data_IF_588833607475
#
_entry.id   IF_588833607475
#
_cell.length_a   1.000
_cell.length_b   1.000
_cell.length_c   1.000
_cell.angle_alpha   90.00
_cell.angle_beta   90.00
_cell.angle_gamma   90.00
#
_symmetry.space_group_name_H-M   'P 1'
#
loop_
_entity.id
_entity.type
_entity.pdbx_description
1 polymer ?
#
# COMPACT_ATOMS: atom_id res chain seq x y z
N UNK A 1 -19.14 18.00 -16.20
CA UNK A 1 -17.24 17.98 -15.64
C UNK A 1 -17.12 18.94 -15.89
N UNK A 2 -17.20 20.57 -15.61
CA UNK A 2 -16.57 21.79 -15.97
C UNK A 2 -14.73 21.32 -16.00
N UNK A 3 -14.46 21.91 -17.33
CA UNK A 3 -12.91 21.36 -17.47
C UNK A 3 -11.60 22.10 -16.26
N UNK A 4 -10.76 21.80 -15.89
CA UNK A 4 -9.84 22.74 -15.07
C UNK A 4 -8.60 23.05 -16.08
N UNK A 5 -7.79 23.81 -15.70
CA UNK A 5 -6.54 23.86 -16.67
C UNK A 5 -5.35 23.33 -15.66
N UNK A 6 -5.86 23.73 -14.64
CA UNK A 6 -4.18 23.50 -13.49
C UNK A 6 -4.64 23.09 -11.99
N UNK A 7 -3.97 22.40 -11.45
CA UNK A 7 -4.16 21.87 -10.04
C UNK A 7 -3.17 22.37 -9.54
N UNK A 8 -3.49 22.97 -8.44
CA UNK A 8 -2.28 23.87 -7.41
C UNK A 8 -2.77 23.04 -6.27
N UNK A 9 -0.90 22.91 -5.70
CA UNK A 9 -0.91 22.87 -4.35
C UNK A 9 -0.11 23.84 -3.44
N UNK A 10 -0.82 24.45 -2.95
CA UNK A 10 -1.23 26.41 -2.60
C UNK A 10 -0.13 26.19 -1.39
N UNK A 11 -0.89 26.01 -0.10
CA UNK A 11 -0.05 26.47 0.80
C UNK A 11 -0.36 25.07 2.42
N UNK A 12 0.21 25.03 3.36
CA UNK A 12 -0.06 24.58 4.38
C UNK A 12 0.03 25.34 5.73
N UNK A 13 -0.28 24.72 6.69
CA UNK A 13 -0.39 25.58 7.99
C UNK A 13 0.02 23.99 8.84
N UNK A 14 0.91 24.96 10.05
CA UNK A 14 1.41 23.51 10.70
C UNK A 14 1.38 24.52 12.25
N UNK A 15 0.78 23.60 13.30
CA UNK A 15 0.27 24.48 14.57
C UNK A 15 1.50 22.73 15.04
N UNK A 16 2.45 23.89 15.49
CA UNK A 16 3.68 23.12 16.62
C UNK A 16 2.50 22.65 17.87
N UNK A 17 1.83 23.08 18.65
CA UNK A 17 1.13 22.60 19.95
C UNK A 17 -0.05 21.62 19.95
N UNK A 18 -0.16 21.50 18.82
CA UNK A 18 -1.03 20.14 18.56
C UNK A 18 -0.40 18.81 17.67
N UNK A 19 0.66 19.13 16.96
CA UNK A 19 1.28 19.27 15.60
C UNK A 19 -0.01 18.54 14.88
N UNK A 20 -0.44 19.64 14.41
CA UNK A 20 -1.20 19.21 13.26
C UNK A 20 -0.82 20.06 12.29
N UNK A 21 -0.79 19.20 10.99
CA UNK A 21 -0.70 19.84 9.75
C UNK A 21 -1.87 20.37 8.87
N UNK A 22 -2.71 21.23 8.14
CA UNK A 22 -3.76 21.42 7.71
C UNK A 22 -2.81 22.03 5.99
N UNK A 23 -3.26 20.88 5.02
CA UNK A 23 -2.98 21.25 3.88
C UNK A 23 -3.92 21.79 2.74
N UNK A 24 -3.59 22.41 1.62
CA UNK A 24 -4.82 23.37 1.10
C UNK A 24 -4.16 22.97 -0.96
N UNK A 25 -5.27 22.88 -1.12
CA UNK A 25 -5.61 22.54 -2.56
C UNK A 25 -6.31 23.63 -3.14
N UNK A 26 -6.30 23.48 -4.77
CA UNK A 26 -7.21 24.01 -5.77
C UNK A 26 -7.05 23.33 -6.86
N UNK A 27 -8.13 23.39 -8.03
CA UNK A 27 -8.45 23.51 -9.59
C UNK A 27 -8.82 25.09 -9.73
N UNK A 28 -7.33 25.31 -10.98
CA UNK A 28 -8.28 26.94 -11.14
C UNK A 28 -8.40 28.01 -10.24
N UNK A 29 -8.02 28.29 -9.25
CA UNK A 29 -8.20 28.64 -8.12
C UNK A 29 -10.15 29.22 -7.58
N UNK A 30 -11.10 27.76 -8.37
CA UNK A 30 -12.55 27.75 -8.08
C UNK A 30 -12.50 26.61 -7.37
N UNK A 31 -12.42 25.49 -7.46
CA UNK A 31 -13.07 24.50 -6.32
C UNK A 31 -11.35 24.25 -5.02
N UNK A 32 -11.84 24.30 -4.11
CA UNK A 32 -10.82 24.16 -3.13
C UNK A 32 -10.96 23.10 -1.96
N UNK A 33 -9.79 22.37 -1.86
CA UNK A 33 -9.77 21.29 -0.69
C UNK A 33 -8.78 21.54 0.12
N UNK A 34 -9.54 21.00 1.26
CA UNK A 34 -8.25 20.80 2.62
C UNK A 34 -8.13 19.67 3.26
N UNK A 35 -6.92 19.08 3.72
CA UNK A 35 -6.70 18.09 4.61
C UNK A 35 -6.17 18.01 5.77
N UNK A 36 -6.04 17.10 6.79
CA UNK A 36 -5.49 17.50 7.81
C UNK A 36 -4.72 16.18 8.57
N UNK A 37 -3.16 16.32 8.69
CA UNK A 37 -3.00 15.21 9.43
C UNK A 37 -2.97 15.57 10.70
N UNK A 38 -2.89 14.73 11.57
CA UNK A 38 -2.34 15.29 13.09
C UNK A 38 -1.33 13.98 13.41
N UNK A 39 -0.23 14.37 13.35
CA UNK A 39 0.82 13.73 14.10
C UNK A 39 1.25 13.26 15.72
N UNK A 40 0.40 14.25 16.53
CA UNK A 40 0.63 13.87 17.82
C UNK A 40 -0.18 12.29 17.82
N UNK A 41 0.30 11.37 18.59
CA UNK A 41 -0.01 10.07 18.63
C UNK A 41 -1.57 9.87 19.32
N UNK A 42 -2.77 9.18 18.77
CA UNK A 42 -3.99 8.78 19.00
C UNK A 42 -4.40 8.77 20.18
N UNK A 43 -3.11 7.79 20.92
CA UNK A 43 -3.16 6.80 22.16
C UNK A 43 -1.82 7.28 23.13
N UNK A 44 -1.87 6.58 23.80
CA UNK A 44 -0.74 6.78 24.72
C UNK A 44 0.63 7.89 24.43
N UNK A 45 0.59 8.89 24.28
CA UNK A 45 1.06 10.22 23.62
C UNK A 45 2.57 9.89 24.75
N UNK A 46 2.40 9.40 25.74
CA UNK A 46 4.11 9.42 26.63
C UNK A 46 4.54 8.31 26.24
N UNK A 47 4.38 7.37 25.63
CA UNK A 47 4.80 6.43 24.77
C UNK A 47 5.93 7.00 23.60
N UNK A 48 5.95 8.21 23.36
CA UNK A 48 6.16 8.52 21.84
C UNK A 48 6.92 10.11 22.20
N UNK A 49 7.90 9.86 22.96
CA UNK A 49 8.22 11.39 22.87
C UNK A 49 8.99 12.04 21.59
N UNK A 50 8.63 13.91 21.59
CA UNK A 50 9.31 13.46 20.44
C UNK A 50 10.85 14.34 20.62
N UNK A 51 11.33 13.83 19.59
CA UNK A 51 13.18 14.08 19.37
C UNK A 51 13.60 15.20 18.79
N UNK A 52 13.10 14.90 17.81
CA UNK A 52 13.15 16.38 16.86
C UNK A 52 12.52 17.26 16.72
N UNK A 53 12.39 19.18 16.97
CA UNK A 53 11.19 19.83 16.37
C UNK A 53 12.02 20.68 15.93
N UNK A 54 12.56 20.78 15.16
CA UNK A 54 13.30 21.98 14.67
C UNK A 54 12.05 22.30 13.62
N UNK A 55 11.41 23.27 13.91
CA UNK A 55 10.27 23.58 12.84
C UNK A 55 10.75 24.14 11.49
N UNK A 56 11.69 24.82 11.32
CA UNK A 56 12.23 24.46 9.28
C UNK A 56 12.12 23.70 8.55
N UNK A 57 13.11 22.65 9.93
CA UNK A 57 12.68 20.87 9.16
C UNK A 57 11.61 20.66 8.96
N UNK A 58 11.09 20.81 9.89
CA UNK A 58 9.64 20.34 9.69
C UNK A 58 8.74 20.84 8.78
N UNK A 59 8.74 22.04 8.57
CA UNK A 59 8.66 22.84 7.34
C UNK A 59 8.89 22.24 5.82
N UNK A 60 10.02 21.99 5.70
CA UNK A 60 10.94 20.89 4.80
C UNK A 60 10.01 19.79 4.21
N UNK A 61 9.98 19.27 5.22
CA UNK A 61 9.40 17.56 5.06
C UNK A 61 7.98 17.76 4.97
N UNK A 62 6.91 18.76 5.72
CA UNK A 62 5.94 19.14 4.91
C UNK A 62 5.52 19.74 3.82
N UNK A 63 6.31 20.23 2.89
CA UNK A 63 6.62 20.64 1.70
C UNK A 63 6.48 19.09 1.10
N UNK A 64 7.11 18.75 0.90
CA UNK A 64 7.16 17.30 0.03
C UNK A 64 5.80 16.48 0.67
N UNK A 65 5.46 16.31 1.80
CA UNK A 65 4.24 15.35 2.12
C UNK A 65 3.07 15.97 2.05
N UNK A 66 3.29 17.35 1.37
CA UNK A 66 1.82 18.24 0.62
C UNK A 66 2.04 17.61 -0.74
N UNK A 67 2.72 17.43 -1.28
CA UNK A 67 3.00 17.01 -2.87
C UNK A 67 2.24 15.23 -2.59
N UNK A 68 2.72 14.98 -2.19
CA UNK A 68 2.20 13.45 -1.90
C UNK A 68 0.54 13.23 -1.78
N UNK A 69 0.32 13.60 -0.61
CA UNK A 69 -1.22 13.93 -1.06
C UNK A 69 -2.01 14.41 -1.68
N UNK A 70 -1.58 15.24 -2.38
CA UNK A 70 -2.10 16.32 -3.39
C UNK A 70 -2.65 15.39 -4.65
N UNK A 71 -2.13 14.13 -4.94
CA UNK A 71 -2.41 13.10 -5.82
C UNK A 71 -4.01 12.46 -5.01
N UNK A 72 -4.38 12.56 -4.12
CA UNK A 72 -6.18 12.21 -3.39
C UNK A 72 -6.63 13.22 -3.88
N UNK A 73 -6.42 14.63 -4.07
CA UNK A 73 -7.90 15.44 -4.87
C UNK A 73 -7.15 15.96 -6.21
N UNK A 74 -5.99 15.29 -6.91
CA UNK A 74 -5.47 15.59 -8.53
C UNK A 74 -6.79 14.39 -9.19
N UNK A 75 -6.46 13.12 -8.86
CA UNK A 75 -7.63 12.39 -9.20
C UNK A 75 -8.88 12.47 -9.84
N UNK A 76 -9.55 13.61 -9.04
CA UNK A 76 -10.54 14.14 -9.24
C UNK A 76 -10.78 14.71 -10.77
N UNK A 77 -9.84 15.52 -11.08
CA UNK A 77 -9.97 16.16 -12.54
C UNK A 77 -8.11 16.36 -13.49
N UNK A 78 -7.53 15.22 -13.53
CA UNK A 78 -6.21 14.76 -13.83
C UNK A 78 -6.12 16.22 -14.83
N UNK A 79 -4.99 17.13 -14.65
CA UNK A 79 -4.47 18.29 -15.08
C UNK A 79 -3.41 18.09 -16.09
N UNK A 80 -2.81 18.81 -17.13
CA UNK A 80 -1.52 18.86 -18.01
C UNK A 80 -0.88 19.49 -16.58
N UNK A 81 -1.13 21.18 -16.10
CA UNK A 81 -0.58 21.76 -14.99
C UNK A 81 -0.89 20.98 -13.62
N UNK A 82 0.87 21.17 -12.85
CA UNK A 82 0.69 21.06 -11.54
C UNK A 82 1.53 22.17 -10.94
N UNK A 83 1.04 23.45 -10.21
CA UNK A 83 1.47 24.38 -9.51
C UNK A 83 1.85 23.78 -8.60
N UNK A 84 3.38 23.67 -8.14
CA UNK A 84 3.46 23.91 -6.82
C UNK A 84 4.56 25.37 -6.07
N UNK A 85 3.32 25.53 -5.07
CA UNK A 85 3.31 26.64 -4.54
C UNK A 85 4.73 26.98 -3.29
N UNK A 86 4.87 25.85 -2.85
CA UNK A 86 5.38 25.26 -1.03
C UNK A 86 7.05 25.48 -1.02
N UNK A 87 7.33 25.02 -2.08
CA UNK A 87 8.67 24.55 -2.41
C UNK A 87 9.25 24.47 -3.84
N UNK A 88 10.21 25.40 -4.33
CA UNK A 88 11.12 25.18 -5.69
C UNK A 88 11.59 23.61 -6.04
N UNK A 89 11.35 23.26 -7.01
CA UNK A 89 11.31 21.71 -7.63
C UNK A 89 12.42 21.82 -8.78
N UNK A 90 13.55 21.08 -8.13
CA UNK A 90 14.56 20.63 -9.26
C UNK A 90 14.03 19.71 -10.26
N UNK A 91 14.85 19.87 -11.37
CA UNK A 91 14.04 18.34 -12.41
C UNK A 91 14.19 17.55 -12.13
N UNK A 92 15.61 17.04 -11.47
CA UNK A 92 14.76 15.76 -10.77
C UNK A 92 13.79 15.15 -9.88
N UNK A 93 13.44 16.54 -9.14
CA UNK A 93 12.24 16.16 -8.16
C UNK A 93 11.03 16.63 -9.07
N UNK A 94 11.20 17.18 -9.80
CA UNK A 94 9.64 16.84 -10.77
C UNK A 94 9.47 15.50 -11.68
N UNK A 95 10.77 14.90 -11.87
CA UNK A 95 10.84 13.82 -12.51
C UNK A 95 10.03 12.33 -11.69
N UNK A 96 11.06 12.79 -10.59
CA UNK A 96 10.08 11.80 -9.33
C UNK A 96 8.69 12.13 -8.88
N UNK A 97 8.22 13.51 -8.72
CA UNK A 97 6.83 13.69 -8.96
C UNK A 97 5.97 12.91 -10.13
N UNK A 98 6.54 13.23 -11.36
CA UNK A 98 5.36 13.10 -12.20
C UNK A 98 5.67 11.85 -12.63
N UNK A 99 6.60 10.74 -12.18
CA UNK A 99 6.46 9.59 -12.07
C UNK A 99 5.41 8.63 -11.25
N UNK A 100 5.82 8.79 -9.72
CA UNK A 100 4.70 8.88 -8.86
C UNK A 100 3.29 9.12 -9.39
N UNK A 101 2.83 10.56 -9.93
CA UNK A 101 1.46 10.66 -9.96
C UNK A 101 1.10 9.92 -11.48
N UNK A 102 1.84 9.46 -12.52
CA UNK A 102 1.42 8.89 -13.35
C UNK A 102 1.39 7.41 -13.23
N UNK A 103 2.38 7.05 -13.00
CA UNK A 103 2.39 5.58 -12.64
C UNK A 103 1.94 5.28 -11.31
N UNK A 104 1.54 5.78 -10.58
CA UNK A 104 1.38 5.69 -9.12
C UNK A 104 -0.86 5.83 -9.45
N UNK A 105 -0.98 6.62 -10.75
CA UNK A 105 -2.63 6.55 -11.25
C UNK A 105 -2.92 6.05 -11.70
N UNK A 106 -1.68 4.95 -12.42
CA UNK A 106 -1.79 4.29 -13.62
C UNK A 106 -3.35 3.51 -13.94
N UNK A 107 -3.33 2.51 -12.60
CA UNK A 107 -4.68 1.60 -12.68
C UNK A 107 -6.10 2.77 -12.77
N UNK A 108 -5.87 3.85 -12.04
CA UNK A 108 -6.82 5.10 -12.51
C UNK A 108 -7.25 5.76 -13.76
N UNK A 109 -6.21 5.82 -14.14
CA UNK A 109 -5.94 6.01 -15.81
C UNK A 109 -6.77 5.27 -16.78
N UNK A 110 -6.21 3.80 -16.44
CA UNK A 110 -6.94 2.64 -17.31
C UNK A 110 -8.54 2.63 -16.86
N UNK A 111 -8.76 2.54 -16.07
CA UNK A 111 -10.20 2.25 -15.55
C UNK A 111 -11.47 3.42 -15.66
N UNK A 112 -10.96 4.81 -16.20
CA UNK A 112 -11.37 5.89 -16.46
C UNK A 112 -11.23 6.35 -17.97
N UNK A 113 -10.33 5.51 -18.20
CA UNK A 113 -10.25 5.84 -19.61
C UNK A 113 -9.88 6.99 -20.31
N UNK A 114 -8.48 7.46 -19.24
CA UNK A 114 -8.21 8.65 -19.43
C UNK A 114 -6.64 8.13 -19.96
N UNK A 115 -6.15 9.07 -21.33
CA UNK A 115 -5.19 9.44 -21.65
C UNK A 115 -3.94 10.02 -20.57
N UNK A 116 -3.17 9.13 -20.19
CA UNK A 116 -1.81 10.12 -19.36
C UNK A 116 -0.94 10.78 -20.00
N UNK A 117 -0.82 10.65 -21.54
CA UNK A 117 0.34 11.71 -22.02
C UNK A 117 0.11 13.13 -22.08
N UNK A 118 1.21 13.47 -21.46
CA UNK A 118 1.14 14.99 -21.43
C UNK A 118 0.59 15.26 -20.19
N UNK A 119 0.02 14.54 -18.82
CA UNK A 119 -0.19 15.09 -17.91
C UNK A 119 0.48 15.27 -16.38
N UNK A 120 0.30 15.81 -15.52
CA UNK A 120 1.19 16.08 -14.48
C UNK A 120 2.23 16.63 -14.77
N UNK A 121 2.52 17.86 -15.55
CA UNK A 121 3.83 18.39 -15.37
C UNK A 121 3.94 19.64 -14.19
N UNK A 122 5.03 19.09 -13.65
CA UNK A 122 5.19 19.53 -12.41
C UNK A 122 6.00 21.38 -12.83
N UNK A 123 5.31 22.23 -12.19
CA UNK A 123 5.57 23.77 -12.17
C UNK A 123 5.40 24.59 -11.07
N UNK A 124 6.43 24.86 -10.77
CA UNK A 124 7.00 25.78 -9.61
C UNK A 124 6.93 27.50 -10.11
N UNK A 125 6.38 28.45 -8.87
CA UNK A 125 6.25 29.68 -9.01
C UNK A 125 7.44 30.51 -8.49
N UNK A 126 7.96 30.00 -7.72
CA UNK A 126 9.33 30.55 -7.04
C UNK A 126 10.72 30.08 -8.27
N UNK A 127 11.36 31.26 -8.88
CA UNK A 127 12.32 31.44 -9.46
C UNK A 127 13.69 31.10 -7.98
N UNK A 128 13.46 30.52 -7.15
CA UNK A 128 14.47 31.12 -6.06
C UNK A 128 15.68 30.10 -5.64
N UNK A 129 16.93 30.19 -6.75
CA UNK A 129 17.99 28.94 -6.72
C UNK A 129 18.81 28.99 -5.23
N UNK A 130 18.07 29.83 -4.16
CA UNK A 130 18.86 29.53 -3.34
C UNK A 130 18.10 28.13 -2.06
N UNK A 131 19.29 27.40 -2.13
CA UNK A 131 19.05 26.01 -1.22
C UNK A 131 17.85 25.58 -0.75
N UNK A 132 18.05 25.39 -2.26
CA UNK A 132 16.83 23.48 -2.39
C UNK A 132 17.62 22.52 -1.48
N UNK A 133 17.12 22.43 0.16
CA UNK A 133 17.38 21.74 0.97
C UNK A 133 17.86 20.28 0.76
N UNK A 134 18.76 20.16 1.17
CA UNK A 134 19.82 18.98 1.40
C UNK A 134 19.00 18.07 2.67
N UNK A 135 19.03 16.77 2.33
CA UNK A 135 18.62 15.80 3.39
C UNK A 135 19.08 16.54 4.76
N UNK A 136 17.97 16.45 5.85
CA UNK A 136 18.21 16.90 7.16
C UNK A 136 19.33 15.69 7.92
N UNK A 137 20.26 16.58 8.57
CA UNK A 137 20.36 15.23 10.04
C UNK A 137 19.45 15.11 11.21
N UNK A 138 19.41 13.94 11.79
CA UNK A 138 18.25 13.87 12.61
C UNK A 138 19.11 12.91 13.68
N UNK A 139 18.61 12.78 14.87
CA UNK A 139 18.62 11.56 16.06
C UNK A 139 17.20 10.55 15.99
N UNK A 140 17.90 9.79 15.65
CA UNK A 140 17.44 8.10 15.74
C UNK A 140 17.91 6.74 16.00
N UNK A 141 17.22 6.22 16.91
CA UNK A 141 17.53 4.71 17.39
C UNK A 141 16.77 3.58 17.00
N UNK A 142 15.42 3.90 16.45
CA UNK A 142 14.40 2.70 16.76
C UNK A 142 14.24 2.52 15.15
N UNK A 143 13.44 1.09 14.70
CA UNK A 143 12.76 0.86 13.36
C UNK A 143 11.68 1.07 13.24
N UNK A 144 10.60 1.42 12.13
CA UNK A 144 9.48 1.87 12.74
C UNK A 144 8.47 0.62 11.35
N UNK A 145 7.82 -0.45 11.73
CA UNK A 145 7.17 -0.95 10.58
C UNK A 145 5.84 -0.37 10.75
N UNK A 146 5.92 -0.35 9.36
CA UNK A 146 3.97 -0.19 8.85
C UNK A 146 3.61 -1.85 8.84
N UNK A 147 2.20 -0.86 9.79
CA UNK A 147 1.72 -1.68 10.06
C UNK A 147 0.00 -1.81 9.47
N UNK A 148 -0.52 -2.45 8.63
CA UNK A 148 -1.95 -2.50 7.86
C UNK A 148 -2.22 -3.61 8.22
N UNK A 149 -2.24 -4.66 9.55
CA UNK A 149 -2.89 -5.96 10.12
C UNK A 149 -3.13 -7.31 8.54
N UNK A 150 -2.49 -7.10 7.84
CA UNK A 150 -1.92 -7.94 6.76
C UNK A 150 -1.01 -9.11 7.11
N UNK A 151 -1.41 -9.79 6.53
CA UNK A 151 -0.15 -11.17 7.11
C UNK A 151 1.23 -11.08 6.92
N UNK A 152 1.87 -10.04 5.74
CA UNK A 152 3.06 -9.37 5.40
C UNK A 152 3.34 -8.44 6.04
N UNK A 153 2.58 -7.73 7.21
CA UNK A 153 3.20 -7.08 7.91
C UNK A 153 3.42 -7.78 9.52
N UNK A 154 2.31 -8.91 9.81
CA UNK A 154 2.64 -9.03 10.88
C UNK A 154 4.47 -10.20 10.43
N UNK A 155 4.81 -10.85 9.20
CA UNK A 155 5.74 -11.80 8.93
C UNK A 155 6.65 -10.69 9.71
N UNK A 156 6.88 -9.23 8.69
CA UNK A 156 7.69 -8.55 9.21
C UNK A 156 8.47 -7.95 10.53
N UNK A 157 7.06 -8.41 11.66
CA UNK A 157 6.99 -8.22 12.80
C UNK A 157 7.90 -9.39 12.98
N UNK A 158 7.67 -10.51 13.54
CA UNK A 158 8.26 -12.02 13.59
C UNK A 158 9.92 -12.03 13.33
N UNK A 159 9.80 -10.96 12.28
CA UNK A 159 10.74 -11.20 11.32
C UNK A 159 12.66 -10.30 12.07
N UNK A 160 11.45 -9.39 12.58
CA UNK A 160 12.48 -8.25 13.19
C UNK A 160 12.60 -8.61 14.80
N UNK A 161 11.67 -9.51 15.28
CA UNK A 161 11.72 -9.81 16.81
C UNK A 161 12.44 -10.67 16.65
N UNK A 162 12.93 -11.76 15.48
CA UNK A 162 14.15 -13.17 15.53
C UNK A 162 15.11 -12.20 15.44
N UNK A 163 15.54 -10.97 15.18
CA UNK A 163 16.92 -10.14 15.36
C UNK A 163 16.79 -9.75 16.29
N UNK A 164 16.25 -9.67 17.37
CA UNK A 164 15.98 -8.59 18.57
C UNK A 164 15.93 -7.40 18.65
N UNK A 165 15.70 -6.46 16.84
CA UNK A 165 15.49 -5.10 17.25
C UNK A 165 14.87 -4.44 17.78
N UNK A 166 14.85 -3.54 18.91
CA UNK A 166 13.58 -2.50 19.01
C UNK A 166 12.75 -2.24 17.35
N UNK A 167 11.88 -2.04 17.79
CA UNK A 167 10.87 -0.97 16.83
C UNK A 167 9.24 -0.92 17.39
N UNK A 168 9.07 -0.04 16.86
CA UNK A 168 7.47 0.52 16.84
C UNK A 168 6.38 0.20 15.64
N UNK A 169 5.40 -0.02 15.96
CA UNK A 169 4.37 0.23 14.75
C UNK A 169 3.63 1.35 14.04
N UNK A 170 3.80 1.22 13.01
CA UNK A 170 3.00 2.42 12.62
C UNK A 170 1.68 2.12 11.63
N UNK A 171 0.46 3.08 12.18
CA UNK A 171 -0.53 3.01 11.25
C UNK A 171 -0.93 4.19 11.22
N UNK A 172 -1.60 4.26 9.63
CA UNK A 172 -1.85 6.12 8.95
C UNK A 172 -3.45 5.85 8.81
N UNK A 173 -4.44 6.60 9.73
CA UNK A 173 -5.48 6.71 8.77
C UNK A 173 -6.31 6.42 10.51
N UNK A 174 -7.33 5.91 10.03
CA UNK A 174 -8.90 5.93 11.23
C UNK A 174 -7.76 4.28 12.15
N UNK A 175 -8.42 4.02 13.50
CA UNK A 175 -7.73 3.31 14.12
C UNK A 175 -9.59 2.20 14.14
N UNK A 176 -9.10 0.61 13.89
CA UNK A 176 -10.38 0.01 13.55
C UNK A 176 -9.91 -1.08 15.29
N UNK A 177 -11.25 -1.83 15.05
CA UNK A 177 -10.89 -2.70 16.51
C UNK A 177 -10.04 -3.65 15.97
N UNK A 178 -9.95 -4.16 15.00
CA UNK A 178 -8.86 -5.03 14.77
C UNK A 178 -7.58 -5.51 14.76
N UNK A 179 -7.41 -3.47 14.72
CA UNK A 179 -5.86 -3.12 14.44
C UNK A 179 -5.65 -3.75 16.55
N UNK A 180 -6.19 -3.85 17.33
CA UNK A 180 -5.68 -4.08 18.77
C UNK A 180 -5.65 -5.22 18.70
N UNK A 181 -6.63 -6.32 18.18
CA UNK A 181 -6.48 -7.89 18.00
C UNK A 181 -5.25 -8.48 17.22
N UNK A 182 -5.16 -7.39 16.27
CA UNK A 182 -3.34 -8.18 15.72
C UNK A 182 -1.92 -7.45 16.29
N UNK A 183 -2.53 -6.37 17.35
CA UNK A 183 -1.28 -5.37 17.83
C UNK A 183 -0.98 -6.73 18.63
N UNK A 184 -2.23 -6.95 19.60
CA UNK A 184 -1.82 -7.77 20.91
C UNK A 184 -0.80 -8.66 20.71
N UNK A 185 -0.31 -9.51 20.08
CA UNK A 185 0.26 -11.09 19.91
C UNK A 185 1.58 -10.06 19.93
N UNK A 186 1.51 -9.22 19.07
CA UNK A 186 2.88 -8.21 18.84
C UNK A 186 3.66 -7.83 20.16
N UNK A 187 3.28 -7.51 21.14
CA UNK A 187 3.44 -6.86 22.09
C UNK A 187 4.44 -5.73 22.20
N UNK A 188 3.93 -5.09 20.82
CA UNK A 188 4.92 -3.09 20.30
C UNK A 188 3.47 -2.82 20.63
N UNK A 189 4.44 -1.51 20.95
CA UNK A 189 3.80 -0.03 20.79
C UNK A 189 3.66 0.11 19.46
N UNK A 190 2.37 0.64 19.10
CA UNK A 190 1.52 1.37 18.15
C UNK A 190 1.37 2.86 18.04
N UNK A 191 2.22 3.92 17.19
CA UNK A 191 1.67 4.78 16.61
C UNK A 191 0.78 5.05 15.53
N UNK A 192 -0.29 5.12 15.88
CA UNK A 192 -1.38 5.93 14.61
C UNK A 192 -1.31 7.58 15.10
N UNK A 193 -1.27 7.70 13.48
CA UNK A 193 -1.10 9.23 12.76
C UNK A 193 -2.58 9.08 12.13
N UNK A 194 -3.54 10.29 12.23
CA UNK A 194 -4.67 10.49 11.48
C UNK A 194 -4.67 11.36 10.53
N UNK A 195 -5.78 10.87 9.66
CA UNK A 195 -5.70 11.98 8.35
C UNK A 195 -7.09 12.26 8.10
N UNK A 196 -7.50 13.30 7.93
CA UNK A 196 -8.59 13.72 7.63
C UNK A 196 -8.83 14.47 6.61
N UNK A 197 -9.92 13.53 5.26
CA UNK A 197 -9.99 14.40 3.98
C UNK A 197 -11.14 15.38 3.96
N UNK A 198 -11.15 16.20 3.23
CA UNK A 198 -12.01 16.82 2.84
C UNK A 198 -13.65 16.29 2.11
N UNK A 199 -14.14 15.31 2.81
CA UNK A 199 -14.98 14.50 2.17
C UNK A 199 -16.56 15.55 1.78
N UNK A 200 -17.11 16.04 2.12
CA UNK A 200 -17.71 17.19 1.91
C UNK A 200 -17.74 17.40 0.37
N UNK A 201 -16.41 17.85 0.01
CA UNK A 201 -16.02 18.30 -1.09
C UNK A 201 -15.68 17.58 -2.24
N UNK A 202 -15.19 16.57 -1.67
CA UNK A 202 -14.81 15.08 -2.75
C UNK A 202 -16.06 14.70 -2.66
N UNK A 203 -17.42 14.49 -1.89
CA UNK A 203 -18.52 14.19 -2.38
C UNK A 203 -19.01 14.79 -3.41
N UNK A 204 -19.44 15.79 -3.65
CA UNK A 204 -19.81 17.27 -4.57
C UNK A 204 -19.17 16.87 -5.80
N UNK A 205 -18.22 16.60 -5.80
CA UNK A 205 -17.62 16.76 -7.12
C UNK A 205 -17.79 15.38 -8.21
N UNK A 206 -17.52 13.99 -6.91
CA UNK A 206 -17.91 12.69 -7.55
C UNK A 206 -19.45 13.00 -8.09
N UNK A 207 -20.34 13.52 -7.31
CA UNK A 207 -22.04 13.55 -7.29
C UNK A 207 -22.24 14.52 -8.98
N UNK A 208 -21.22 15.38 -9.25
CA UNK A 208 -21.15 16.34 -10.46
C UNK A 208 -20.42 15.57 -11.76
N UNK A 209 -19.88 14.33 -11.28
CA UNK A 209 -19.80 13.58 -12.61
C UNK A 209 -18.05 13.23 -12.60
N UNK A 210 -17.43 13.97 -11.80
CA UNK A 210 -15.91 14.15 -11.55
C UNK A 210 -15.25 12.73 -11.44
N UNK A 211 -13.56 12.21 -11.64
CA UNK A 211 -13.22 10.73 -11.44
C UNK A 211 -13.37 10.85 -10.30
N UNK A 212 -13.41 9.10 -9.93
CA UNK A 212 -12.67 8.71 -8.74
C UNK A 212 -11.54 7.33 -8.70
N UNK A 213 -10.84 6.42 -7.95
CA UNK A 213 -10.50 5.55 -8.09
C UNK A 213 -9.30 4.98 -7.54
N UNK A 214 -8.04 4.19 -8.11
CA UNK A 214 -6.90 3.65 -6.95
C UNK A 214 -5.70 5.08 -6.48
N UNK A 215 -5.45 4.83 -5.95
CA UNK A 215 -4.56 5.86 -5.27
C UNK A 215 -2.86 5.22 -5.06
N UNK A 216 -2.05 5.76 -4.81
CA UNK A 216 -0.94 5.07 -5.11
C UNK A 216 -0.41 5.26 -3.24
N UNK A 217 -1.21 4.66 -2.02
CA UNK A 217 -1.37 5.17 -1.13
C UNK A 217 -0.12 4.77 -0.34
N UNK A 218 0.68 3.30 -0.26
CA UNK A 218 1.71 3.31 -0.05
C UNK A 218 2.73 4.16 -0.31
N UNK A 219 2.64 4.57 -1.58
CA UNK A 219 4.34 5.60 -1.47
C UNK A 219 3.46 7.32 -0.35
N UNK A 220 2.18 7.34 -0.39
CA UNK A 220 1.96 8.57 0.47
C UNK A 220 2.05 8.27 2.00
N UNK A 221 1.89 6.89 2.40
CA UNK A 221 2.36 6.54 3.77
C UNK A 221 3.84 6.86 3.82
N UNK A 222 4.80 6.08 2.92
CA UNK A 222 6.12 6.42 3.20
C UNK A 222 6.63 7.65 3.31
N UNK A 223 6.00 9.06 2.24
CA UNK A 223 6.01 10.15 3.01
C UNK A 223 5.81 10.97 4.22
N UNK A 224 4.73 10.51 4.89
CA UNK A 224 3.91 10.51 6.12
C UNK A 224 5.08 10.10 7.27
N UNK A 225 5.24 8.55 7.11
CA UNK A 225 6.60 7.96 7.87
C UNK A 225 7.78 8.47 7.84
N UNK A 226 8.42 9.52 6.82
CA UNK A 226 9.86 10.33 6.90
C UNK A 226 9.29 11.46 7.90
N UNK A 227 8.09 12.18 7.92
CA UNK A 227 7.59 12.89 8.86
C UNK A 227 8.14 12.62 10.61
N UNK A 228 7.16 11.48 10.70
CA UNK A 228 7.09 10.40 11.47
C UNK A 228 8.38 10.22 12.53
N UNK A 229 9.02 9.76 11.40
CA UNK A 229 10.46 9.18 11.66
C UNK A 229 11.73 10.49 12.11
N UNK A 230 11.39 11.60 11.57
CA UNK A 230 12.16 12.72 12.16
C UNK A 230 11.58 12.93 13.20
N UNK A 231 9.96 13.12 13.71
CA UNK A 231 9.45 13.71 14.95
C UNK A 231 9.78 12.53 15.92
N UNK A 232 9.72 11.58 15.99
CA UNK A 232 10.19 10.47 17.18
C UNK A 232 11.05 9.79 17.25
N UNK A 233 12.49 9.98 16.04
CA UNK A 233 13.45 9.40 16.08
C UNK A 233 13.47 7.72 15.82
N UNK A 234 13.22 7.81 14.56
CA UNK A 234 12.95 6.44 13.76
C UNK A 234 14.03 6.53 12.58
N UNK A 235 15.39 5.76 13.08
CA UNK A 235 16.20 4.94 11.96
C UNK A 235 15.63 4.71 10.43
N UNK A 236 14.71 3.85 10.45
CA UNK A 236 14.52 2.95 9.14
C UNK A 236 13.06 2.84 9.84
N UNK A 237 12.38 3.09 8.10
CA UNK A 237 11.09 2.73 8.18
C UNK A 237 11.03 1.22 7.69
N UNK A 238 10.40 0.03 7.92
CA UNK A 238 10.24 -1.23 7.69
C UNK A 238 8.94 -1.18 6.86
N UNK A 239 8.80 -1.27 5.46
CA UNK A 239 7.76 -2.09 4.97
C UNK A 239 7.65 -3.38 4.23
N UNK A 240 6.78 -3.73 4.32
CA UNK A 240 6.38 -5.61 4.39
C UNK A 240 5.77 -5.46 2.68
N UNK A 241 6.33 -5.62 1.80
CA UNK A 241 6.54 -5.64 0.37
C UNK A 241 7.33 -6.54 -0.34
N UNK A 242 6.48 -7.60 -0.49
CA UNK A 242 6.82 -8.61 -1.40
C UNK A 242 7.17 -8.72 -2.88
N UNK A 243 8.29 -9.62 -3.30
CA UNK A 243 8.54 -9.46 -4.39
C UNK A 243 7.27 -9.80 -5.96
N UNK A 244 6.50 -10.04 -5.54
CA UNK A 244 5.03 -10.19 -6.20
C UNK A 244 4.23 -9.04 -6.47
N UNK A 245 4.89 -7.74 -6.07
CA UNK A 245 4.28 -6.32 -6.18
C UNK A 245 4.80 -5.59 -7.28
N UNK A 246 6.24 -6.24 -7.70
CA UNK A 246 6.55 -6.32 -9.10
C UNK A 246 5.81 -6.16 -10.32
N UNK A 247 4.79 -7.11 -10.09
CA UNK A 247 4.34 -7.49 -11.37
C UNK A 247 3.04 -7.05 -11.91
N UNK A 248 2.89 -6.77 -12.95
CA UNK A 248 2.19 -5.31 -13.54
C UNK A 248 0.85 -6.19 -14.05
N UNK A 249 -0.15 -5.90 -14.47
CA UNK A 249 -1.76 -5.93 -14.94
C UNK A 249 -2.06 -6.53 -15.98
N UNK A 250 -1.57 -5.03 -16.80
CA UNK A 250 -1.83 -4.90 -18.11
C UNK A 250 -1.12 -3.24 -18.48
N UNK A 251 -0.75 -3.28 -20.01
CA UNK A 251 -0.45 -1.98 -20.48
C UNK A 251 -1.59 -1.15 -21.10
N UNK A 252 -1.40 0.23 -20.86
CA UNK A 252 -2.32 1.13 -21.45
C UNK A 252 -1.59 2.58 -21.64
N UNK A 253 -1.61 2.78 -23.06
CA UNK A 253 -0.99 3.80 -24.00
C UNK A 253 0.44 4.17 -23.76
N UNK A 254 1.54 2.63 -23.53
CA UNK A 254 2.79 2.83 -23.39
C UNK A 254 3.14 2.44 -22.02
N UNK A 255 2.58 2.73 -20.80
CA UNK A 255 2.54 2.25 -19.56
C UNK A 255 2.46 0.73 -19.00
N UNK A 256 3.23 0.36 -18.23
CA UNK A 256 2.98 -0.94 -17.37
C UNK A 256 2.29 -0.86 -16.16
N UNK A 257 0.62 -1.24 -16.66
CA UNK A 257 -0.17 -0.93 -15.48
C UNK A 257 -0.25 -1.70 -14.16
N UNK A 258 0.61 -1.84 -13.04
CA UNK A 258 0.09 -2.36 -11.64
C UNK A 258 0.04 -1.44 -11.13
N UNK A 259 -1.31 -2.34 -10.34
CA UNK A 259 -2.39 -2.02 -9.11
C UNK A 259 -1.24 -1.48 -7.90
N UNK A 260 -0.24 -2.72 -7.84
CA UNK A 260 0.90 -2.45 -6.39
C UNK A 260 1.83 -1.79 -6.87
N UNK A 261 1.70 -0.07 -7.69
CA UNK A 261 3.27 0.40 -7.71
C UNK A 261 4.10 0.87 -6.86
N UNK A 262 2.98 1.80 -5.92
CA UNK A 262 3.58 1.99 -4.81
C UNK A 262 4.37 1.00 -4.22
N UNK A 263 4.11 -0.14 -3.95
CA UNK A 263 4.70 -1.18 -3.70
C UNK A 263 5.59 -1.85 -4.25
N UNK A 264 5.83 -1.63 -5.44
CA UNK A 264 6.93 -2.21 -6.10
C UNK A 264 8.93 -1.77 -5.83
N UNK A 265 9.57 -3.22 -5.99
CA UNK A 265 11.16 -2.65 -5.97
C UNK A 265 10.91 -1.37 -6.54
N UNK A 266 11.01 -1.19 -7.43
CA UNK A 266 11.09 0.28 -8.47
C UNK A 266 10.92 1.73 -7.60
N UNK A 267 9.54 1.70 -7.26
CA UNK A 267 8.99 2.57 -6.37
C UNK A 267 10.18 2.79 -4.59
N UNK A 268 10.42 1.89 -4.41
CA UNK A 268 10.51 1.19 -3.63
C UNK A 268 12.59 2.23 -3.20
N UNK A 269 13.12 1.71 -4.26
CA UNK A 269 14.35 2.46 -4.49
C UNK A 269 14.45 4.04 -5.21
N UNK A 270 13.31 4.25 -5.59
CA UNK A 270 13.48 5.85 -6.26
C UNK A 270 13.03 6.38 -5.09
N UNK A 271 12.23 6.02 -4.14
CA UNK A 271 11.71 6.60 -2.84
C UNK A 271 13.02 7.20 -1.72
N UNK A 272 13.42 6.04 -1.65
CA UNK A 272 14.60 5.99 -1.06
C UNK A 272 15.62 6.96 -0.95
N UNK A 273 15.92 6.89 -2.74
CA UNK A 273 17.02 7.89 -3.17
C UNK A 273 16.62 9.26 -2.72
N UNK A 274 15.28 9.76 -3.77
CA UNK A 274 14.57 10.53 -3.12
C UNK A 274 14.45 11.42 -1.85
N UNK A 275 14.20 10.23 -0.62
CA UNK A 275 14.65 10.77 0.59
C UNK A 275 15.47 11.11 0.90
N UNK A 276 16.67 10.01 0.77
CA UNK A 276 17.92 10.68 1.49
C UNK A 276 18.57 11.77 0.87
N UNK A 277 18.15 12.01 -0.48
CA UNK A 277 18.69 13.41 -1.13
C UNK A 277 17.82 14.46 -0.42
N UNK A 278 16.41 14.56 -0.41
CA UNK A 278 15.73 15.42 -0.22
C UNK A 278 15.09 15.70 1.25
N UNK A 279 14.83 14.75 1.86
CA UNK A 279 14.43 14.65 3.70
C UNK A 279 14.88 14.16 4.62
N UNK A 280 15.75 13.62 4.82
CA UNK A 280 16.12 12.66 6.00
C UNK A 280 17.62 12.11 5.93
N UNK A 281 18.41 12.84 6.15
CA UNK A 281 19.81 11.85 5.94
C UNK A 281 20.39 10.69 6.76
N UNK A 282 20.67 9.76 5.83
CA UNK A 282 20.88 8.34 6.51
C UNK A 282 19.24 7.50 6.48
N UNK A 283 18.35 8.26 6.16
CA UNK A 283 16.95 7.40 6.13
C UNK A 283 16.99 5.86 5.39
N UNK A 284 16.50 4.62 5.93
CA UNK A 284 16.07 3.77 5.18
C UNK A 284 14.46 3.62 4.98
N UNK A 285 13.99 3.37 4.09
CA UNK A 285 12.46 2.11 3.98
C UNK A 285 13.11 1.38 2.69
N UNK A 286 12.88 0.47 3.59
CA UNK A 286 13.09 -1.37 3.39
C UNK A 286 12.09 -1.86 3.43
N UNK A 287 11.72 -2.84 2.28
CA UNK A 287 10.83 -4.31 3.00
C UNK A 287 12.02 -4.98 2.94
N UNK A 288 11.82 -6.15 4.89
CA UNK A 288 12.23 -7.11 4.78
C UNK A 288 11.80 -8.78 4.31
N UNK A 289 11.16 -8.50 3.31
CA UNK A 289 10.27 -9.65 2.56
C UNK A 289 10.38 -9.33 1.36
N UNK A 290 11.56 -8.65 0.76
CA UNK A 290 11.45 -7.82 -0.18
C UNK A 290 12.14 -9.08 -1.21
N UNK A 291 12.37 -10.02 -1.18
CA UNK A 291 12.83 -10.92 -2.22
C UNK A 291 12.62 -12.18 -1.74
N UNK A 292 10.96 -11.96 -1.13
CA UNK A 292 10.14 -13.55 -1.23
C UNK A 292 9.33 -12.75 -2.11
N UNK A 293 8.72 -13.92 -2.80
CA UNK A 293 7.30 -14.25 -3.20
C UNK A 293 6.01 -14.12 -2.51
N UNK A 294 4.66 -13.93 -2.72
CA UNK A 294 3.72 -14.01 -1.54
C UNK A 294 3.81 -15.04 -0.76
N UNK A 295 3.56 -15.97 -2.03
CA UNK A 295 3.55 -18.03 -1.25
C UNK A 295 4.58 -17.80 -0.38
N UNK A 296 5.68 -17.48 -0.53
CA UNK A 296 7.06 -17.93 0.65
C UNK A 296 6.69 -17.07 1.79
N UNK A 297 6.07 -15.70 1.82
CA UNK A 297 5.44 -15.14 3.19
C UNK A 297 4.44 -15.54 3.41
N UNK A 298 3.71 -16.43 2.92
CA UNK A 298 2.62 -17.37 3.28
C UNK A 298 2.87 -18.55 4.39
N UNK A 299 4.01 -19.65 3.22
CA UNK A 299 4.55 -20.47 3.96
C UNK A 299 5.10 -19.89 5.52
N UNK A 300 5.63 -18.64 5.76
CA UNK A 300 6.51 -18.02 6.86
C UNK A 300 5.36 -17.79 7.69
N UNK A 301 4.01 -17.10 7.29
CA UNK A 301 2.64 -16.90 8.38
C UNK A 301 2.40 -17.93 8.71
N UNK A 302 2.57 -19.19 7.95
CA UNK A 302 1.92 -20.12 8.51
C UNK A 302 2.31 -20.98 9.86
N UNK A 303 3.97 -20.43 10.14
CA UNK A 303 4.60 -20.60 11.62
C UNK A 303 3.87 -20.03 12.62
N UNK A 304 3.09 -18.75 12.52
CA UNK A 304 2.48 -18.19 13.51
C UNK A 304 0.86 -18.28 13.70
N UNK A 305 0.59 -19.00 14.71
CA UNK A 305 -1.04 -19.26 14.75
C UNK A 305 -1.55 -18.86 15.50
N UNK A 306 -0.62 -18.15 16.22
CA UNK A 306 -0.95 -16.38 17.24
C UNK A 306 -1.84 -15.84 16.71
N UNK A 307 -1.73 -15.58 14.93
CA UNK A 307 -2.50 -14.44 14.21
C UNK A 307 -3.52 -14.67 13.08
N UNK A 308 -3.64 -16.18 13.70
CA UNK A 308 -4.50 -16.06 12.57
C UNK A 308 -6.01 -15.98 12.35
N UNK A 309 -6.65 -15.87 13.25
CA UNK A 309 -7.84 -15.33 13.62
C UNK A 309 -8.13 -13.35 13.89
N UNK A 310 -6.53 -12.87 13.41
CA UNK A 310 -6.54 -11.42 13.83
C UNK A 310 -6.20 -10.86 12.52
N UNK A 311 -5.66 -11.30 11.48
CA UNK A 311 -5.53 -10.56 10.31
C UNK A 311 -6.31 -10.26 9.56
N UNK A 312 -6.27 -9.41 8.78
CA UNK A 312 -7.61 -9.02 7.58
C UNK A 312 -6.62 -8.69 5.97
N UNK A 313 -6.79 -9.77 4.98
CA UNK A 313 -6.02 -9.06 3.93
C UNK A 313 -7.43 -8.80 2.70
N UNK A 314 -8.70 -8.55 3.42
CA UNK A 314 -9.53 -8.37 2.43
C UNK A 314 -9.76 -6.71 1.73
N UNK A 315 -9.82 -6.51 0.77
CA UNK A 315 -9.45 -4.78 0.68
C UNK A 315 -10.47 -4.50 0.44
N UNK A 316 -12.04 -4.74 0.84
CA UNK A 316 -13.23 -4.19 0.80
C UNK A 316 -13.22 -3.22 2.41
N UNK A 317 -12.67 -4.63 3.37
CA UNK A 317 -12.77 -3.48 4.90
C UNK A 317 -11.25 -2.57 5.23
N UNK A 318 -10.83 -2.08 4.28
CA UNK A 318 -9.77 -0.88 3.53
C UNK A 318 -10.47 0.70 2.99
N UNK A 319 -11.80 0.05 2.79
CA UNK A 319 -12.39 1.31 2.02
C UNK A 319 -13.18 2.35 3.09
N UNK A 320 -12.95 3.88 2.83
CA UNK A 320 -12.72 4.64 4.08
C UNK A 320 -14.61 4.80 4.18
N UNK A 321 -15.43 4.54 3.36
CA UNK A 321 -17.16 4.68 3.14
C UNK A 321 -17.37 3.62 4.28
N UNK A 322 -17.15 2.14 3.83
CA UNK A 322 -17.59 1.32 4.33
C UNK A 322 -17.14 0.27 5.56
N UNK A 323 -16.21 0.38 6.23
CA UNK A 323 -15.32 0.02 7.03
C UNK A 323 -16.07 0.27 8.63
N UNK A 324 -17.06 0.51 9.26
CA UNK A 324 -17.59 1.18 10.34
C UNK A 324 -17.81 0.11 11.38
N UNK A 325 -17.71 -1.21 11.45
CA UNK A 325 -17.84 -1.84 12.36
C UNK A 325 -17.14 -3.38 11.67
N UNK A 326 -16.16 -3.94 11.83
CA UNK A 326 -15.51 -5.29 11.68
C UNK A 326 -15.04 -6.56 12.61
N UNK A 327 -15.96 -7.58 12.87
CA UNK A 327 -15.88 -8.02 14.06
C UNK A 327 -16.03 -9.85 13.41
N UNK A 328 -15.03 -10.40 13.89
CA UNK A 328 -14.98 -12.17 13.23
C UNK A 328 -15.14 -12.50 12.35
N UNK A 329 -16.49 -12.94 11.33
CA UNK A 329 -16.53 -13.25 10.30
C UNK A 329 -16.68 -11.97 9.07
N UNK A 330 -16.94 -11.15 9.55
CA UNK A 330 -16.59 -9.42 8.49
C UNK A 330 -15.36 -9.64 7.90
N UNK A 331 -14.55 -9.99 8.94
CA UNK A 331 -13.20 -9.69 8.43
C UNK A 331 -12.56 -10.65 6.95
N UNK A 332 -13.48 -10.93 6.20
CA UNK A 332 -13.37 -11.72 4.90
C UNK A 332 -14.60 -11.17 3.84
N UNK A 333 -14.92 -10.80 2.16
CA UNK A 333 -16.01 -10.81 1.87
C UNK A 333 -16.36 -12.28 1.24
N UNK A 334 -15.42 -13.27 0.96
CA UNK A 334 -15.18 -14.19 0.25
C UNK A 334 -15.67 -14.54 -1.17
N UNK A 335 -15.28 -13.31 -2.13
CA UNK A 335 -15.63 -13.14 -3.39
C UNK A 335 -14.62 -12.19 -3.82
N UNK A 336 -13.61 -11.12 -3.13
CA UNK A 336 -12.93 -10.86 -3.74
C UNK A 336 -11.64 -11.53 -4.32
N UNK A 337 -10.89 -10.76 -5.27
CA UNK A 337 -9.38 -11.76 -5.36
C UNK A 337 -8.77 -12.19 -4.61
N UNK A 338 -8.72 -11.21 -3.73
CA UNK A 338 -7.80 -11.39 -2.10
C UNK A 338 -7.82 -12.15 -1.55
N UNK A 339 -9.59 -12.27 -1.06
CA UNK A 339 -9.51 -13.16 -0.56
C UNK A 339 -9.76 -14.81 -0.75
N UNK A 340 -9.77 -14.93 -2.23
CA UNK A 340 -9.61 -16.39 -3.32
C UNK A 340 -8.54 -16.56 -3.01
N UNK A 341 -7.14 -15.57 -3.36
CA UNK A 341 -5.71 -15.75 -3.29
C UNK A 341 -5.27 -15.82 -2.05
N UNK A 342 -5.74 -15.19 -1.00
CA UNK A 342 -5.17 -15.81 0.24
C UNK A 342 -5.66 -16.68 0.98
N UNK A 343 -6.68 -17.26 0.76
CA UNK A 343 -7.44 -18.27 1.09
C UNK A 343 -6.79 -19.71 0.48
N UNK A 344 -6.22 -19.60 -0.95
CA UNK A 344 -5.69 -20.64 -1.73
C UNK A 344 -4.27 -20.57 -1.30
N UNK A 345 -3.59 -19.42 -1.36
CA UNK A 345 -2.16 -20.04 -0.29
C UNK A 345 -2.25 -20.27 1.06
N UNK A 346 -2.80 -20.34 2.16
CA UNK A 346 -3.05 -20.64 3.40
C UNK A 346 -3.24 -22.01 2.77
N UNK A 347 -4.10 -22.55 2.56
CA UNK A 347 -4.24 -23.84 2.08
C UNK A 347 -2.99 -24.73 1.58
N UNK A 348 -2.22 -24.40 0.65
CA UNK A 348 -0.95 -24.82 0.54
C UNK A 348 0.10 -25.26 1.67
N UNK A 349 -0.15 -24.53 2.92
CA UNK A 349 0.68 -24.84 4.22
C UNK A 349 0.02 -24.81 5.07
N UNK A 350 -1.76 -24.84 5.71
CA UNK A 350 -2.12 -24.97 6.75
C UNK A 350 -3.65 -26.07 5.93
N UNK A 351 -3.75 -26.63 7.06
CA UNK A 351 -4.88 -27.77 7.12
C UNK A 351 -5.96 -27.15 6.88
N UNK A 352 -7.21 -28.64 6.06
CA UNK A 352 -8.04 -27.44 5.07
C UNK A 352 -8.97 -26.88 6.61
N UNK A 353 -9.30 -27.72 7.44
CA UNK A 353 -10.28 -27.59 8.84
C UNK A 353 -9.69 -26.19 9.12
N UNK A 354 -8.78 -25.99 9.54
CA UNK A 354 -8.31 -24.58 10.34
C UNK A 354 -8.36 -23.62 9.51
N UNK A 355 -8.25 -23.62 7.90
CA UNK A 355 -8.27 -22.46 6.75
C UNK A 355 -9.87 -21.97 6.29
N UNK A 356 -10.86 -23.11 6.99
CA UNK A 356 -12.10 -23.03 6.63
C UNK A 356 -12.91 -22.29 8.08
N UNK A 357 -11.66 -22.34 9.23
CA UNK A 357 -12.38 -22.07 10.16
C UNK A 357 -11.84 -20.46 10.28
N UNK A 358 -10.90 -20.13 9.42
CA UNK A 358 -9.91 -18.38 9.56
C UNK A 358 -11.00 -18.05 8.64
N UNK A 359 -11.63 -18.68 7.50
CA UNK A 359 -12.49 -17.70 6.98
C UNK A 359 -14.05 -18.46 7.08
N UNK A 360 -14.26 -19.46 7.94
CA UNK A 360 -15.80 -19.48 7.88
C UNK A 360 -16.74 -19.73 6.47
N UNK A 361 -15.88 -20.40 5.78
CA UNK A 361 -16.05 -20.91 4.64
C UNK A 361 -15.31 -21.90 4.03
N UNK A 362 -15.45 -23.11 3.12
CA UNK A 362 -14.58 -23.48 2.15
C UNK A 362 -15.18 -22.56 0.81
N UNK A 363 -14.22 -22.15 -0.02
CA UNK A 363 -14.02 -21.12 -1.01
C UNK A 363 -14.01 -21.91 -2.23
N UNK A 364 -13.48 -23.33 -1.99
CA UNK A 364 -13.34 -24.07 -3.36
C UNK A 364 -14.65 -25.12 -3.75
N UNK A 365 -15.32 -24.64 -3.10
CA UNK A 365 -16.94 -25.08 -3.10
C UNK A 365 -17.62 -23.95 -3.81
N UNK A 366 -17.24 -22.59 -3.67
CA UNK A 366 -17.77 -21.98 -4.78
C UNK A 366 -17.77 -22.04 -5.82
N UNK A 367 -18.90 -22.02 -6.86
CA UNK A 367 -19.07 -21.95 -8.19
C UNK A 367 -18.57 -20.70 -8.43
N UNK A 368 -19.63 -19.95 -8.11
CA UNK A 368 -19.46 -18.21 -8.44
C UNK A 368 -18.37 -17.98 -8.53
N UNK A 369 -17.09 -18.25 -7.39
CA UNK A 369 -15.62 -18.10 -7.88
C UNK A 369 -15.45 -18.73 -9.05
N UNK A 370 -15.66 -19.09 -9.61
CA UNK A 370 -14.66 -20.24 -11.56
C UNK A 370 -14.45 -19.13 -11.85
N UNK A 371 -14.92 -18.06 -12.30
CA UNK A 371 -14.35 -16.74 -13.33
C UNK A 371 -12.78 -16.03 -12.93
N UNK A 372 -13.09 -15.90 -11.57
CA UNK A 372 -12.32 -15.17 -10.59
C UNK A 372 -11.29 -16.03 -10.80
N UNK A 373 -11.03 -17.94 -10.47
CA UNK A 373 -10.05 -18.36 -10.23
C UNK A 373 -9.55 -18.39 -11.70
N UNK A 374 -9.98 -18.31 -12.95
CA UNK A 374 -9.55 -18.09 -14.00
C UNK A 374 -8.78 -16.90 -14.58
N UNK A 375 -8.82 -15.78 -14.11
CA UNK A 375 -8.48 -14.55 -13.53
C UNK A 375 -6.93 -14.96 -13.18
N UNK A 376 -7.02 -15.02 -11.75
CA UNK A 376 -6.09 -15.76 -10.97
C UNK A 376 -4.58 -16.60 -11.77
N UNK A 377 -5.48 -17.61 -12.31
CA UNK A 377 -4.54 -18.55 -12.71
C UNK A 377 -4.16 -18.08 -14.51
N UNK A 378 -4.46 -17.15 -15.07
CA UNK A 378 -4.74 -16.27 -16.22
C UNK A 378 -4.95 -17.34 -17.21
N UNK A 379 -6.17 -18.28 -17.26
CA UNK A 379 -6.26 -18.83 -18.18
C UNK A 379 -7.32 -18.02 -19.16
N UNK A 380 -8.28 -16.92 -18.03
CA UNK A 380 -8.64 -15.53 -19.06
C UNK A 380 -9.09 -14.65 -18.37
N UNK A 381 -8.49 -13.56 -18.93
CA UNK A 381 -9.10 -12.00 -18.62
C UNK A 381 -7.63 -11.52 -18.59
N UNK A 382 -7.38 -10.85 -17.63
CA UNK A 382 -5.52 -9.74 -17.16
C UNK A 382 -6.02 -9.92 -15.06
N UNK A 383 -4.60 -10.07 -14.97
CA UNK A 383 -4.29 -10.24 -13.48
C UNK A 383 -5.50 -9.40 -12.68
N UNK A 384 -6.27 -9.30 -12.19
CA UNK A 384 -7.14 -8.64 -11.07
C UNK A 384 -6.41 -7.49 -10.62
N UNK A 385 -6.95 -6.13 -10.50
CA UNK A 385 -6.69 -4.86 -10.29
C UNK A 385 -6.90 -5.22 -8.55
N UNK A 386 -6.10 -5.87 -7.75
CA UNK A 386 -5.73 -6.34 -6.61
C UNK A 386 -4.59 -6.73 -5.83
N UNK A 387 -4.73 -6.38 -4.77
CA UNK A 387 -3.22 -6.62 -4.02
C UNK A 387 -3.10 -8.61 -3.58
N UNK A 388 -2.69 -8.48 -5.24
CA UNK A 388 -2.46 -10.77 -5.10
C UNK A 388 -0.94 -11.00 -6.15
N UNK A 389 -0.45 -12.43 -5.49
CA UNK A 389 0.62 -12.45 -6.23
C UNK A 389 0.48 -13.03 -7.84
N UNK A 390 1.45 -13.40 -8.48
CA UNK A 390 1.43 -14.50 -9.91
C UNK A 390 0.70 -15.26 -9.99
N UNK A 391 0.08 -15.59 -11.04
CA UNK A 391 -0.40 -16.97 -11.62
C UNK A 391 0.32 -18.16 -11.37
N UNK A 392 2.01 -18.19 -11.56
CA UNK A 392 2.41 -19.29 -11.27
C UNK A 392 2.69 -19.36 -9.42
N UNK A 393 2.20 -18.17 -8.36
CA UNK A 393 2.33 -18.34 -7.27
C UNK A 393 0.84 -19.23 -7.04
N UNK A 394 0.10 -19.29 -7.34
CA UNK A 394 -1.90 -19.54 -7.68
C UNK A 394 -1.69 -21.20 -8.28
N UNK A 395 -0.93 -21.45 -9.12
CA UNK A 395 -0.57 -22.84 -10.10
C UNK A 395 0.31 -23.73 -8.72
N UNK A 396 1.36 -22.90 -8.44
CA UNK A 396 1.96 -23.87 -7.21
C UNK A 396 1.30 -24.31 -5.94
N UNK A 397 0.40 -23.39 -5.30
CA UNK A 397 0.00 -23.50 -4.22
C UNK A 397 -1.55 -24.14 -4.59
N UNK A 398 -2.01 -24.75 -5.65
CA UNK A 398 -3.26 -25.46 -5.93
C UNK A 398 -2.41 -26.86 -6.38
N UNK A 399 -1.15 -26.41 -6.56
CA UNK A 399 -0.70 -28.59 -7.10
C UNK A 399 0.36 -28.51 -5.66
N UNK A 400 0.34 -28.10 -4.45
CA UNK A 400 0.55 -28.42 -3.49
C UNK A 400 -0.21 -28.69 -2.84
N UNK A 401 -1.91 -28.19 -2.83
CA UNK A 401 -2.96 -28.51 -2.62
C UNK A 401 -3.12 -29.68 -2.63
N UNK A 402 -3.16 -30.19 -4.36
CA UNK A 402 -3.84 -31.42 -5.00
C UNK A 402 -2.67 -32.38 -4.45
N UNK A 403 -2.04 -32.26 -4.31
CA UNK A 403 -0.74 -33.68 -3.38
C UNK A 403 -0.77 -33.76 -2.17
N UNK A 404 -1.89 -32.87 -1.28
CA UNK A 404 -2.34 -33.63 -0.35
C UNK A 404 -3.33 -34.08 0.31
N UNK A 405 -4.41 -33.74 -1.21
CA UNK A 405 -5.91 -34.04 -1.27
C UNK A 405 -5.73 -34.62 -2.62
N UNK A 406 -6.15 -36.58 -2.18
CA UNK A 406 -5.69 -37.27 -3.02
C UNK A 406 -6.92 -37.35 -3.94
N UNK A 407 -7.85 -36.73 -4.16
CA UNK A 407 -8.82 -36.28 -4.70
C UNK A 407 -10.04 -35.71 -3.77
N UNK A 408 -9.88 -34.25 -4.31
CA UNK A 408 -11.03 -33.11 -4.22
C UNK A 408 -12.00 -33.15 -5.69
N UNK A 409 -13.24 -33.01 -5.75
CA UNK A 409 -14.42 -32.56 -5.61
C UNK A 409 -14.80 -31.30 -6.27
N UNK A 410 -13.72 -30.79 -5.53
CA UNK A 410 -14.43 -28.95 -5.25
C UNK A 410 -14.16 -28.64 -6.38
N UNK A 411 -15.21 -27.60 -7.48
CA UNK A 411 -15.27 -26.74 -8.41
C UNK A 411 -13.62 -26.10 -9.19
N UNK A 412 -12.90 -25.54 -8.17
CA UNK A 412 -11.97 -25.05 -8.39
C UNK A 412 -10.79 -25.83 -8.44
N UNK A 413 -10.39 -26.71 -7.31
CA UNK A 413 -9.81 -28.34 -8.08
C UNK A 413 -9.88 -28.74 -9.51
N UNK A 414 -11.45 -29.15 -9.81
CA UNK A 414 -11.61 -29.45 -11.27
C UNK A 414 -11.28 -28.67 -12.19
N UNK A 415 -11.44 -27.32 -12.18
CA UNK A 415 -10.78 -26.28 -12.63
C UNK A 415 -9.47 -26.34 -13.81
N UNK A 416 -8.33 -26.12 -11.75
CA UNK A 416 -7.08 -26.83 -11.90
C UNK A 416 -6.85 -27.28 -12.46
N UNK A 417 -7.28 -28.75 -12.21
CA UNK A 417 -6.79 -30.39 -12.83
C UNK A 417 -7.14 -30.07 -14.56
N UNK A 418 -8.40 -30.01 -14.89
CA UNK A 418 -8.42 -30.13 -15.85
C UNK A 418 -7.76 -28.72 -17.04
N UNK A 419 -7.27 -27.70 -16.36
CA UNK A 419 -7.02 -26.54 -17.18
C UNK A 419 -5.33 -26.11 -17.41
N UNK A 420 -5.00 -26.30 -16.14
CA UNK A 420 -3.54 -26.04 -15.23
C UNK A 420 -2.90 -27.45 -15.63
N UNK A 421 -3.07 -28.01 -14.69
CA UNK A 421 -2.40 -29.25 -14.36
C UNK A 421 -2.19 -30.71 -15.63
N UNK A 422 -3.38 -31.09 -16.23
CA UNK A 422 -3.27 -31.37 -17.36
C UNK A 422 -1.87 -30.93 -18.65
N UNK A 423 -1.65 -29.41 -18.44
CA UNK A 423 -0.82 -29.33 -19.08
C UNK A 423 0.74 -28.72 -18.39
N UNK A 424 1.11 -29.77 -17.81
CA UNK A 424 2.22 -29.40 -17.15
C UNK A 424 2.79 -30.26 -16.25
N UNK A 425 3.54 -30.85 -16.14
CA UNK A 425 4.85 -32.14 -15.39
C UNK A 425 5.61 -31.89 -14.26
N UNK A 426 5.76 -33.37 -13.89
CA UNK A 426 5.70 -32.80 -12.09
C UNK A 426 7.50 -32.08 -12.50
N UNK A 427 8.21 -31.96 -12.84
CA UNK A 427 8.97 -31.11 -13.24
C UNK A 427 9.08 -29.99 -13.70
N UNK A 428 8.26 -29.53 -14.11
CA UNK A 428 7.52 -27.68 -14.57
C UNK A 428 7.26 -27.20 -13.03
N UNK A 429 6.21 -28.19 -12.04
CA UNK A 429 5.78 -28.21 -10.61
C UNK A 429 7.07 -27.84 -9.92
N UNK A 430 7.97 -28.63 -10.03
CA UNK A 430 9.54 -28.59 -9.19
C UNK A 430 10.38 -27.49 -9.52
N UNK A 431 10.50 -26.96 -10.66
CA UNK A 431 10.89 -25.80 -11.07
C UNK A 431 10.02 -24.76 -10.50
N UNK A 432 9.02 -24.13 -10.38
CA UNK A 432 7.97 -23.72 -9.78
C UNK A 432 8.30 -23.13 -8.36
N UNK A 433 8.37 -24.28 -7.35
CA UNK A 433 8.83 -24.74 -6.16
C UNK A 433 10.46 -23.84 -6.03
N UNK A 434 11.04 -24.48 -6.82
CA UNK A 434 12.27 -24.24 -6.07
C UNK A 434 12.60 -22.48 -6.77
N UNK A 435 11.97 -21.41 -7.60
CA UNK A 435 11.71 -20.62 -8.33
C UNK A 435 11.28 -19.88 -6.68
N UNK A 436 9.94 -19.90 -6.31
CA UNK A 436 8.92 -19.57 -5.45
C UNK A 436 9.25 -19.65 -4.16
N UNK A 437 9.98 -20.70 -3.74
CA UNK A 437 10.21 -21.07 -2.17
C UNK A 437 11.44 -21.31 -1.71
N UNK A 438 12.29 -21.86 -2.40
CA UNK A 438 13.92 -21.72 -2.39
C UNK A 438 14.91 -20.44 -2.62
N UNK A 439 14.53 -19.47 -3.12
CA UNK A 439 15.02 -18.24 -3.62
C UNK A 439 14.16 -17.38 -2.66
#
# INVERSE_FOLDING_TARGET
>A
MKPFSRFIISHFEWDKSTLEAKFHYAFDDQEHFSETINFSPLKNTSDFPLINQDTAAIHQLLSHLHIALGVSYYKLYPTTEIIVETIPLKERMKDFWHDFYIKGLGEFFYRNQINPTGLAQFLCTEKREENINSALEYSAEKLLILFGWGKDSLVSVELTKQKNLSFDLFSFGKEYPLHQLAQGPTWAKRLIIQRTLDLPQIQKLLAEGYYNGHLPITGIICFVAAVVSYLYGYKSVITSLEKSADFWNTEYHGLNINHQRSKSSEFEESFRNYAQTYLLKNFECKSLIRNRYEIKVVQEFSKYPQYFHAFSSCNRNFHITTCTKLTGDQLRCWECPKCAFVYTMLRAFIEKSEVNDIFWADLFEKIDLIPLFKELLWIEGIKPFECVGTNEEMTLALWIISKKEEKSDSPIMKLFEEKVKSRMTDSDFDLLEKKLLWK
#
